data_IF_054206960729
#
_entry.id   IF_054206960729
#
_cell.length_a   1.000
_cell.length_b   1.000
_cell.length_c   1.000
_cell.angle_alpha   90.00
_cell.angle_beta   90.00
_cell.angle_gamma   90.00
#
_symmetry.space_group_name_H-M   'P 1'
#
loop_
_entity.id
_entity.type
_entity.pdbx_description
1 polymer ?
#
# COMPACT_ATOMS: atom_id res chain seq x y z
N UNK A 1 15.17 19.45 30.88
CA UNK A 1 14.74 18.61 31.06
C UNK A 1 14.31 17.56 29.79
N UNK A 2 15.02 16.57 29.34
CA UNK A 2 14.90 15.08 27.90
C UNK A 2 13.49 14.92 28.33
N UNK A 3 12.69 14.15 27.15
CA UNK A 3 11.92 12.57 26.60
C UNK A 3 11.98 12.95 25.59
N UNK A 4 12.68 12.30 24.77
CA UNK A 4 12.62 11.47 23.83
C UNK A 4 11.43 9.91 24.03
N UNK A 5 11.44 9.79 22.25
CA UNK A 5 10.21 8.52 22.35
C UNK A 5 9.54 8.54 21.39
N UNK A 6 10.36 8.24 20.08
CA UNK A 6 9.79 6.86 19.15
C UNK A 6 8.53 6.40 19.06
N UNK A 7 8.67 6.52 17.47
CA UNK A 7 7.18 6.66 16.48
C UNK A 7 8.06 5.67 15.27
N UNK A 8 8.65 4.22 15.38
CA UNK A 8 8.54 3.34 14.28
C UNK A 8 8.59 3.76 12.85
N UNK A 9 10.04 3.87 12.21
CA UNK A 9 10.34 4.01 10.95
C UNK A 9 10.67 2.57 10.57
N UNK A 10 10.31 2.02 10.08
CA UNK A 10 11.00 0.79 9.94
C UNK A 10 11.93 1.13 8.98
N UNK A 11 13.43 1.16 9.24
CA UNK A 11 14.81 0.99 9.00
C UNK A 11 14.58 0.49 7.29
N UNK A 12 12.92 0.86 6.66
CA UNK A 12 13.40 0.25 5.28
C UNK A 12 13.60 0.97 4.20
N UNK A 13 15.00 1.11 3.59
CA UNK A 13 15.23 2.44 3.00
C UNK A 13 14.18 2.73 2.05
N UNK A 14 13.97 3.74 2.02
CA UNK A 14 12.78 4.74 0.91
C UNK A 14 13.05 4.92 -0.34
N UNK A 15 12.93 2.72 -0.86
CA UNK A 15 13.06 3.08 -2.14
C UNK A 15 12.22 3.76 -2.72
N UNK A 16 11.19 3.54 -2.64
CA UNK A 16 10.45 4.54 -3.17
C UNK A 16 10.86 5.88 -3.84
N UNK A 17 11.43 6.75 -2.73
CA UNK A 17 12.01 7.94 -3.02
C UNK A 17 13.07 8.11 -3.73
N UNK A 18 13.61 7.27 -4.21
CA UNK A 18 15.14 7.31 -5.06
C UNK A 18 14.24 6.88 -6.41
N UNK A 19 13.00 6.06 -6.80
CA UNK A 19 12.48 6.21 -7.99
C UNK A 19 11.77 7.40 -8.61
N UNK A 20 12.30 7.71 -9.94
CA UNK A 20 11.69 8.78 -10.64
C UNK A 20 10.24 8.85 -10.79
N UNK A 21 9.98 9.64 -10.42
CA UNK A 21 8.30 10.28 -9.97
C UNK A 21 7.16 9.76 -11.70
N UNK A 22 7.70 9.50 -12.87
CA UNK A 22 6.96 8.62 -13.88
C UNK A 22 7.10 7.35 -13.42
N UNK A 23 7.77 7.07 -13.06
CA UNK A 23 7.93 5.16 -12.69
C UNK A 23 7.17 4.84 -11.24
N UNK A 24 6.98 5.95 -10.24
CA UNK A 24 5.83 5.76 -9.24
C UNK A 24 5.02 5.97 -9.83
N UNK A 25 4.40 6.35 -10.08
CA UNK A 25 2.98 6.54 -10.74
C UNK A 25 2.33 5.27 -11.54
N UNK A 26 3.38 4.77 -12.12
CA UNK A 26 3.33 3.56 -12.80
C UNK A 26 3.28 2.17 -11.84
N UNK A 27 3.89 2.33 -10.90
CA UNK A 27 3.84 1.38 -9.51
C UNK A 27 3.76 1.24 -8.20
N UNK A 28 3.33 2.64 -8.54
CA UNK A 28 1.68 2.78 -6.97
C UNK A 28 0.53 2.78 -7.01
N UNK A 29 -0.01 1.52 -6.30
CA UNK A 29 -1.66 1.34 -6.72
C UNK A 29 -1.75 1.89 -5.32
N UNK A 30 -3.60 1.73 -5.27
CA UNK A 30 -3.84 2.36 -4.20
C UNK A 30 -5.17 0.92 -3.78
N UNK A 31 -5.38 0.70 -2.82
CA UNK A 31 -6.33 -0.64 -2.27
C UNK A 31 -7.64 0.16 -1.44
N UNK A 32 -8.50 0.16 -1.82
CA UNK A 32 -10.13 0.36 -1.13
C UNK A 32 -10.85 -1.01 -0.80
N UNK A 33 -11.83 -0.46 0.38
CA UNK A 33 -12.41 -1.91 0.48
C UNK A 33 -11.29 -2.74 1.92
N UNK A 34 -10.75 -2.50 2.17
CA UNK A 34 -10.14 -3.08 3.19
C UNK A 34 -10.60 -3.46 4.33
N UNK A 35 -10.54 -5.01 5.00
CA UNK A 35 -11.31 -4.82 6.41
C UNK A 35 -10.26 -4.00 7.30
N UNK A 36 -11.49 -3.75 8.40
CA UNK A 36 -10.99 -2.84 9.25
C UNK A 36 -9.74 -3.74 10.21
N UNK A 37 -9.77 -5.02 10.37
CA UNK A 37 -8.39 -5.56 10.89
C UNK A 37 -6.98 -5.70 9.83
N UNK A 38 -7.25 -5.31 8.73
CA UNK A 38 -6.06 -5.37 8.09
C UNK A 38 -4.97 -4.59 8.30
N UNK A 39 -3.48 -4.88 8.33
CA UNK A 39 -2.86 -4.22 8.78
C UNK A 39 -1.87 -4.07 7.61
N UNK A 40 -0.65 -2.89 7.38
CA UNK A 40 0.81 -2.89 6.24
C UNK A 40 0.87 -3.86 6.02
N UNK A 41 1.09 -4.92 7.28
CA UNK A 41 2.40 -6.33 7.27
C UNK A 41 1.09 -6.77 6.14
N UNK A 42 -0.10 -6.94 6.59
CA UNK A 42 -0.68 -8.28 5.50
C UNK A 42 -1.01 -7.32 4.22
N UNK A 43 -1.39 -6.15 4.02
CA UNK A 43 -1.34 -5.64 2.69
C UNK A 43 -0.27 -6.12 1.70
N UNK A 44 1.30 -5.87 2.48
CA UNK A 44 2.85 -6.52 1.90
C UNK A 44 2.52 -8.15 1.15
N UNK A 45 1.92 -8.67 2.15
CA UNK A 45 1.98 -10.19 2.43
C UNK A 45 0.67 -10.44 1.30
N UNK A 46 -0.05 -9.59 0.87
CA UNK A 46 -1.14 -10.47 0.08
C UNK A 46 -0.69 -9.76 -1.23
N UNK A 47 0.39 -8.88 -1.30
CA UNK A 47 0.41 -8.13 -2.91
C UNK A 47 1.87 -9.04 -3.17
N UNK A 48 2.77 -9.40 -1.97
CA UNK A 48 4.11 -10.15 -2.38
C UNK A 48 3.87 -10.94 -3.80
N UNK A 49 3.10 -12.10 -3.79
CA UNK A 49 2.83 -13.22 -4.97
C UNK A 49 2.78 -12.39 -6.30
N UNK A 50 2.45 -11.33 -6.39
CA UNK A 50 2.55 -10.32 -7.69
C UNK A 50 4.12 -10.03 -8.37
N UNK A 51 4.66 -9.66 -7.51
CA UNK A 51 6.12 -8.65 -7.28
C UNK A 51 6.61 -8.54 -5.98
N UNK A 52 7.71 -7.36 -6.31
CA UNK A 52 8.24 -6.35 -5.05
C UNK A 52 7.54 -5.26 -4.56
N UNK A 53 7.74 -5.13 -3.49
CA UNK A 53 7.32 -4.55 -2.72
C UNK A 53 8.45 -3.72 -2.04
N UNK A 54 8.38 -2.06 -2.97
CA UNK A 54 9.33 -1.19 -2.09
C UNK A 54 8.75 -0.79 -0.89
N UNK A 55 7.41 -0.28 -1.00
CA UNK A 55 7.10 0.47 0.09
C UNK A 55 5.54 -0.03 0.15
N UNK A 56 4.66 -0.20 1.47
CA UNK A 56 3.44 -0.22 1.87
C UNK A 56 2.78 0.37 2.88
N UNK A 57 1.67 1.41 2.42
CA UNK A 57 1.60 1.91 3.66
C UNK A 57 -0.13 1.96 3.72
N UNK A 58 -1.05 1.74 4.97
CA UNK A 58 -2.69 1.34 5.53
C UNK A 58 -2.62 2.37 6.27
N UNK A 59 -3.99 3.37 5.68
CA UNK A 59 -4.24 4.71 6.42
C UNK A 59 -4.66 4.42 7.92
N UNK A 60 -4.62 4.82 8.62
CA UNK A 60 -5.56 4.44 9.85
C UNK A 60 -5.72 5.77 10.84
N UNK A 61 -6.69 5.58 11.08
CA UNK A 61 -7.46 6.50 11.94
C UNK A 61 -7.04 7.03 13.77
N UNK A 62 -7.08 7.84 14.30
CA UNK A 62 -6.29 7.89 15.17
C UNK A 62 -6.54 7.27 16.22
N UNK A 63 -8.03 6.49 16.29
CA UNK A 63 -8.21 5.06 17.32
C UNK A 63 -6.86 3.78 17.06
N UNK A 64 -6.15 4.44 15.65
CA UNK A 64 -5.43 2.75 15.16
C UNK A 64 -6.32 1.78 13.99
N UNK A 65 -7.46 2.23 14.13
CA UNK A 65 -8.06 1.48 13.30
C UNK A 65 -7.71 2.08 11.26
N UNK A 66 -8.01 0.74 10.78
CA UNK A 66 -7.75 1.43 9.38
C UNK A 66 -8.80 2.16 8.54
N UNK A 67 -8.47 3.16 7.69
CA UNK A 67 -9.65 3.46 7.24
C UNK A 67 -9.88 3.23 5.90
N UNK A 68 -10.15 1.47 5.96
CA UNK A 68 -10.12 0.92 4.83
C UNK A 68 -9.67 1.52 3.34
N UNK A 69 -8.22 1.89 3.43
CA UNK A 69 -7.77 1.58 2.48
C UNK A 69 -6.15 2.60 2.79
N UNK A 70 -5.26 1.77 1.34
CA UNK A 70 -3.90 1.89 1.51
C UNK A 70 -3.32 2.08 0.61
N UNK A 71 -1.69 2.54 0.43
CA UNK A 71 -1.35 2.50 -0.77
C UNK A 71 0.14 1.78 -0.74
N UNK A 72 0.38 1.09 -2.09
CA UNK A 72 1.20 -0.20 -2.16
C UNK A 72 2.36 0.33 -3.39
N UNK A 73 3.57 0.29 -3.54
CA UNK A 73 4.37 0.80 -4.04
C UNK A 73 5.27 -0.29 -4.25
N UNK A 74 5.23 -1.25 -5.66
CA UNK A 74 5.66 -1.99 -6.34
C UNK A 74 7.18 -2.01 -6.99
N UNK A 75 8.10 -2.59 -7.54
CA UNK A 75 9.34 -2.31 -7.78
C UNK A 75 9.00 -2.57 -9.42
N UNK A 76 8.09 -2.37 -9.89
CA UNK A 76 7.92 -2.51 -11.41
C UNK A 76 6.32 -2.30 -11.61
N UNK A 77 6.06 -1.94 -12.95
CA UNK A 77 4.74 -1.36 -13.69
C UNK A 77 4.14 -2.35 -13.73
N UNK A 78 4.66 -3.99 -14.14
CA UNK A 78 4.19 -4.88 -14.46
C UNK A 78 3.34 -5.84 -13.24
N UNK A 79 3.95 -5.44 -11.96
CA UNK A 79 2.96 -5.85 -10.50
C UNK A 79 2.11 -5.04 -10.41
N UNK A 80 2.09 -3.88 -10.51
CA UNK A 80 1.25 -2.95 -10.25
C UNK A 80 -0.03 -3.21 -10.94
N UNK A 81 -0.10 -3.44 -12.53
CA UNK A 81 -0.80 -3.60 -13.14
C UNK A 81 -1.30 -5.08 -13.07
N UNK A 82 -0.89 -5.96 -12.84
CA UNK A 82 -1.60 -7.13 -12.64
C UNK A 82 -1.74 -7.12 -11.03
N UNK A 83 -1.36 -6.55 -9.90
CA UNK A 83 -1.63 -6.58 -8.64
C UNK A 83 -3.48 -5.65 -9.01
N UNK A 84 -3.81 -4.66 -9.78
CA UNK A 84 -4.82 -4.39 -10.00
C UNK A 84 -5.86 -5.04 -10.88
N UNK A 85 -5.46 -5.96 -12.02
CA UNK A 85 -6.06 -7.21 -12.35
C UNK A 85 -6.74 -7.93 -11.78
N UNK A 86 -5.69 -8.46 -10.64
CA UNK A 86 -5.77 -9.72 -10.02
C UNK A 86 -6.66 -9.09 -8.44
N UNK A 87 -6.87 -8.41 -8.16
CA UNK A 87 -7.42 -7.54 -6.96
C UNK A 87 -8.34 -6.56 -6.59
N UNK A 88 -8.79 -6.21 -7.93
CA UNK A 88 -9.55 -4.89 -8.07
C UNK A 88 -11.63 -5.58 -8.24
N UNK A 89 -12.29 -5.50 -7.97
CA UNK A 89 -13.58 -6.35 -8.01
C UNK A 89 -13.18 -7.71 -7.04
N UNK A 90 -12.35 -7.95 -6.32
CA UNK A 90 -12.35 -9.08 -5.79
C UNK A 90 -13.18 -8.78 -4.30
N UNK A 91 -13.94 -9.97 -3.63
CA UNK A 91 -14.63 -9.67 -2.36
C UNK A 91 -14.18 -10.38 -1.71
N UNK A 92 -13.43 -9.15 -0.20
CA UNK A 92 -12.52 -9.94 0.73
C UNK A 92 -13.84 -9.28 1.93
N UNK A 93 -13.93 -10.33 2.88
CA UNK A 93 -14.33 -10.82 4.28
C UNK A 93 -15.86 -9.99 3.92
N UNK A 94 -16.54 -10.25 2.67
CA UNK A 94 -17.91 -9.73 2.27
C UNK A 94 -18.06 -8.05 1.82
N UNK A 95 -16.81 -7.52 1.20
CA UNK A 95 -16.53 -6.03 1.04
C UNK A 95 -15.77 -6.28 -0.53
N UNK A 96 -16.20 -5.84 -1.42
CA UNK A 96 -15.21 -5.27 -2.31
C UNK A 96 -14.03 -4.21 -2.20
N UNK A 97 -12.99 -5.39 -3.13
CA UNK A 97 -11.59 -4.31 -2.99
C UNK A 97 -11.83 -4.09 -4.37
N UNK A 98 -11.32 -2.35 -4.32
CA UNK A 98 -11.72 -1.88 -5.09
C UNK A 98 -9.84 -1.26 -5.27
N UNK A 99 -9.03 -2.30 -6.49
CA UNK A 99 -7.35 -1.78 -6.32
C UNK A 99 -7.30 -1.06 -7.72
N UNK A 100 -6.47 0.31 -7.81
CA UNK A 100 -6.61 1.03 -9.12
C UNK A 100 -5.10 1.92 -8.87
N UNK A 101 -4.67 2.48 -9.76
CA UNK A 101 -3.17 2.98 -10.12
C UNK A 101 -3.89 4.57 -9.06
N UNK A 102 -2.84 5.32 -8.54
CA UNK A 102 -2.32 6.13 -7.50
C UNK A 102 -3.47 7.08 -8.31
N UNK A 103 -4.36 8.50 -8.18
CA UNK A 103 -5.34 8.75 -8.74
C UNK A 103 -4.75 10.54 -8.50
N UNK A 104 -3.94 10.34 -7.17
CA UNK A 104 -3.45 11.78 -6.81
C UNK A 104 -2.12 12.03 -7.05
N UNK A 105 -1.76 10.96 -8.26
CA UNK A 105 -0.63 11.88 -8.84
C UNK A 105 -1.20 11.96 -10.11
N UNK A 106 -2.22 12.24 -10.67
CA UNK A 106 -2.41 12.62 -12.16
C UNK A 106 -2.56 14.01 -12.07
#
# INVERSE_FOLDING_TARGET
GGRGGKGGGSSEPRLDQDMPLEMRRQCQIMIHGLPFGYDTNMVKDMMKPLGGILNAHVFKDNLGRNKGYGLVCFDSPEAAAAAIEKYNGQELHGRPLSVGPDKKLM
#
